data_IF_606788137312
#
_entry.id   IF_606788137312
#
_cell.length_a   1.000
_cell.length_b   1.000
_cell.length_c   1.000
_cell.angle_alpha   90.00
_cell.angle_beta   90.00
_cell.angle_gamma   90.00
#
_symmetry.space_group_name_H-M   'P 1'
#
loop_
_entity.id
_entity.type
_entity.pdbx_description
1 polymer ?
#
# COMPACT_ATOMS: atom_id res chain seq x y z
N UNK A 1 4.02 14.82 -6.43
CA UNK A 1 3.72 16.54 -6.35
C UNK A 1 5.02 17.16 -5.76
N UNK A 2 5.02 16.42 -4.32
CA UNK A 2 5.63 17.31 -3.11
C UNK A 2 6.67 17.42 -3.44
N UNK A 3 7.42 16.04 -3.92
CA UNK A 3 8.98 15.40 -3.83
C UNK A 3 10.00 16.25 -4.50
N UNK A 4 8.81 15.91 -6.12
CA UNK A 4 9.53 16.98 -7.34
C UNK A 4 9.22 18.12 -6.92
N UNK A 5 8.55 18.89 -6.55
CA UNK A 5 8.80 20.35 -5.88
C UNK A 5 9.90 20.77 -4.78
N UNK A 6 10.07 19.93 -3.81
CA UNK A 6 10.97 19.75 -2.78
C UNK A 6 12.28 19.40 -3.78
N UNK A 7 12.67 18.74 -4.78
CA UNK A 7 14.13 18.65 -5.38
C UNK A 7 13.83 20.02 -6.10
N UNK A 8 12.94 20.28 -6.98
CA UNK A 8 13.03 21.65 -7.96
C UNK A 8 13.08 22.76 -7.24
N UNK A 9 12.56 23.25 -5.90
CA UNK A 9 13.04 23.85 -5.28
C UNK A 9 14.22 24.18 -4.39
N UNK A 10 14.57 23.21 -4.00
CA UNK A 10 15.90 23.12 -3.59
C UNK A 10 17.00 22.98 -4.99
N UNK A 11 17.21 22.52 -6.35
CA UNK A 11 18.08 23.07 -7.31
C UNK A 11 17.80 24.65 -7.62
N UNK A 12 16.72 25.02 -7.73
CA UNK A 12 16.36 26.55 -7.95
C UNK A 12 17.09 27.40 -6.92
N UNK A 13 16.88 27.27 -5.58
CA UNK A 13 17.84 27.44 -4.76
C UNK A 13 19.19 27.67 -4.73
N UNK A 14 20.13 26.48 -4.76
CA UNK A 14 21.16 26.50 -5.69
C UNK A 14 21.66 27.11 -6.63
N UNK A 15 20.66 27.87 -7.58
CA UNK A 15 20.71 28.33 -8.92
C UNK A 15 21.27 29.86 -8.36
N UNK A 16 19.93 30.00 -7.66
CA UNK A 16 20.01 31.78 -7.54
C UNK A 16 20.65 32.27 -6.36
N UNK A 17 21.24 31.15 -5.52
CA UNK A 17 22.41 31.27 -4.81
C UNK A 17 24.03 31.03 -5.54
N UNK A 18 24.36 30.28 -6.56
CA UNK A 18 25.11 30.54 -7.60
C UNK A 18 25.16 31.82 -8.18
N UNK A 19 24.52 32.35 -8.89
CA UNK A 19 23.61 33.57 -9.63
C UNK A 19 24.19 34.38 -8.73
N UNK A 20 23.69 34.73 -7.16
CA UNK A 20 23.78 35.94 -6.44
C UNK A 20 25.45 35.76 -5.86
N UNK A 21 25.80 34.76 -5.80
CA UNK A 21 27.25 34.79 -5.71
C UNK A 21 28.37 35.26 -6.44
N UNK A 22 27.81 34.81 -7.95
CA UNK A 22 28.28 35.21 -9.09
C UNK A 22 27.91 37.07 -9.28
N UNK A 23 26.77 37.75 -8.77
CA UNK A 23 26.93 39.16 -9.28
C UNK A 23 27.62 39.41 -7.89
N UNK A 24 27.73 39.27 -6.53
CA UNK A 24 28.44 40.20 -5.29
C UNK A 24 30.09 39.65 -5.67
N UNK A 25 30.68 38.42 -6.38
CA UNK A 25 31.61 38.31 -6.73
C UNK A 25 31.80 39.30 -7.90
N UNK A 26 31.21 39.83 -8.87
CA UNK A 26 31.37 40.62 -10.28
C UNK A 26 31.63 41.65 -9.41
N UNK A 27 30.45 42.58 -8.36
CA UNK A 27 30.46 43.50 -7.93
C UNK A 27 31.84 43.46 -7.04
N UNK A 28 32.58 43.17 -6.18
CA UNK A 28 33.44 42.97 -5.03
C UNK A 28 34.32 43.12 -6.41
N UNK A 29 34.77 42.31 -6.71
CA UNK A 29 36.01 42.49 -8.19
C UNK A 29 35.96 43.85 -9.05
N UNK A 30 34.88 43.79 -9.89
CA UNK A 30 34.93 44.84 -10.69
C UNK A 30 35.65 46.23 -10.33
N UNK A 31 35.62 46.88 -9.02
CA UNK A 31 36.27 47.90 -8.70
C UNK A 31 37.53 47.85 -8.64
N UNK A 32 38.25 46.64 -8.31
CA UNK A 32 39.15 46.40 -7.61
C UNK A 32 40.24 46.20 -9.79
N UNK A 33 39.73 45.54 -10.36
CA UNK A 33 40.22 45.62 -11.61
C UNK A 33 40.13 47.11 -12.47
N UNK A 34 39.06 47.50 -12.25
CA UNK A 34 39.01 49.00 -12.75
C UNK A 34 39.87 49.79 -12.44
N UNK A 35 39.65 49.73 -11.33
CA UNK A 35 40.71 51.62 -10.98
C UNK A 35 41.97 50.80 -11.22
N UNK A 36 42.65 49.66 -11.53
CA UNK A 36 43.88 49.61 -11.93
C UNK A 36 44.40 49.47 -13.47
N UNK A 37 43.29 49.51 -14.23
CA UNK A 37 43.05 49.79 -15.56
C UNK A 37 42.80 51.68 -15.67
N UNK A 38 42.16 52.13 -14.74
CA UNK A 38 41.85 53.29 -15.09
C UNK A 38 43.26 54.24 -14.55
N UNK A 39 44.00 53.80 -13.71
CA UNK A 39 45.03 53.99 -13.11
C UNK A 39 46.37 54.05 -14.82
N UNK A 40 46.44 52.86 -15.22
CA UNK A 40 47.03 52.73 -16.00
C UNK A 40 47.02 53.31 -17.70
N UNK A 41 45.71 53.53 -17.43
CA UNK A 41 45.34 54.94 -18.87
C UNK A 41 45.80 55.98 -18.47
N UNK A 42 45.27 56.71 -17.09
CA UNK A 42 45.89 58.04 -17.00
C UNK A 42 47.40 58.22 -16.47
N UNK A 43 47.85 57.05 -16.46
CA UNK A 43 49.52 57.38 -17.29
C UNK A 43 49.78 57.30 -18.68
N UNK A 44 48.99 56.72 -19.54
CA UNK A 44 49.10 56.68 -20.50
C UNK A 44 48.60 57.75 -21.15
N UNK A 45 47.77 58.46 -20.78
CA UNK A 45 47.38 59.64 -20.94
C UNK A 45 48.48 60.84 -20.93
N UNK A 46 49.18 60.45 -19.89
CA UNK A 46 50.18 61.90 -19.19
C UNK A 46 51.59 61.69 -20.49
N UNK A 47 51.75 60.90 -20.88
CA UNK A 47 52.91 60.39 -21.93
C UNK A 47 52.20 60.87 -23.52
N UNK A 48 51.37 60.60 -23.76
CA UNK A 48 50.96 60.58 -25.27
C UNK A 48 50.28 61.77 -25.89
N UNK A 49 50.13 63.11 -26.87
CA UNK A 49 49.39 63.84 -27.47
C UNK A 49 48.30 63.33 -28.03
N UNK A 50 47.07 63.62 -27.71
CA UNK A 50 45.95 63.78 -27.67
C UNK A 50 45.31 62.46 -29.72
N UNK A 51 45.63 62.00 -30.05
CA UNK A 51 45.20 61.47 -31.36
C UNK A 51 45.13 59.63 -31.32
N UNK A 52 46.17 59.09 -30.60
CA UNK A 52 45.57 57.76 -30.85
C UNK A 52 45.05 56.86 -29.68
N UNK A 53 43.99 58.28 -28.64
CA UNK A 53 43.93 57.99 -27.30
C UNK A 53 42.91 57.01 -27.43
N UNK A 54 41.88 57.41 -28.31
CA UNK A 54 40.13 56.56 -28.38
C UNK A 54 40.01 54.89 -28.09
N UNK A 55 40.98 54.75 -29.31
CA UNK A 55 41.43 53.29 -29.58
C UNK A 55 42.13 52.11 -28.43
N UNK A 56 43.17 52.88 -27.65
CA UNK A 56 43.18 52.66 -26.78
C UNK A 56 42.72 52.24 -25.52
N UNK A 57 42.19 53.12 -25.32
CA UNK A 57 41.40 53.28 -24.12
C UNK A 57 39.85 52.28 -24.57
N UNK A 58 39.81 52.06 -25.65
CA UNK A 58 38.49 51.15 -25.74
C UNK A 58 38.94 49.98 -25.60
N UNK A 59 40.21 49.78 -26.21
CA UNK A 59 40.82 48.49 -26.17
C UNK A 59 40.95 47.80 -24.18
N UNK A 60 41.59 48.53 -23.40
CA UNK A 60 41.64 48.61 -21.87
C UNK A 60 40.74 48.51 -21.04
N UNK A 61 39.42 49.12 -21.48
CA UNK A 61 37.96 48.71 -21.45
C UNK A 61 37.55 47.36 -21.35
N UNK A 62 37.57 47.31 -22.87
CA UNK A 62 37.32 45.59 -22.80
C UNK A 62 37.66 44.53 -22.50
N UNK A 63 39.62 44.49 -22.37
CA UNK A 63 39.84 43.82 -21.50
C UNK A 63 39.64 44.00 -19.79
N UNK A 64 39.83 44.88 -19.88
CA UNK A 64 38.81 44.90 -17.86
C UNK A 64 37.63 44.32 -17.83
N UNK A 65 36.91 44.53 -18.84
CA UNK A 65 35.62 43.92 -18.57
C UNK A 65 35.47 42.36 -18.88
N UNK A 66 36.56 41.85 -19.47
CA UNK A 66 36.78 40.89 -19.96
C UNK A 66 37.34 39.93 -19.03
N UNK A 67 38.57 40.38 -18.62
CA UNK A 67 39.11 39.77 -17.17
C UNK A 67 38.64 39.85 -16.08
N UNK A 68 37.80 40.74 -15.54
CA UNK A 68 36.70 41.18 -14.26
C UNK A 68 35.60 40.09 -14.49
N UNK A 69 34.50 39.73 -15.64
CA UNK A 69 33.85 38.79 -15.74
C UNK A 69 34.75 37.44 -16.06
N UNK A 70 35.66 37.14 -16.49
CA UNK A 70 35.99 35.51 -16.36
C UNK A 70 37.00 35.37 -15.00
N UNK A 71 37.00 36.10 -14.66
CA UNK A 71 37.82 36.46 -13.33
C UNK A 71 36.38 35.74 -12.53
N UNK A 72 35.14 37.04 -12.00
CA UNK A 72 34.40 36.43 -11.87
C UNK A 72 33.11 34.80 -11.65
N UNK A 73 33.26 34.52 -12.94
CA UNK A 73 33.26 32.93 -13.60
C UNK A 73 34.10 31.84 -12.76
N UNK A 74 35.11 32.37 -12.78
CA UNK A 74 36.18 31.12 -12.50
C UNK A 74 36.07 30.90 -10.90
N UNK A 75 35.35 31.94 -10.11
CA UNK A 75 35.33 32.00 -8.67
C UNK A 75 34.10 31.50 -8.33
N UNK A 76 33.06 31.89 -9.17
CA UNK A 76 31.77 30.98 -8.98
C UNK A 76 31.36 29.98 -9.12
N UNK A 77 31.53 29.62 -10.41
CA UNK A 77 31.23 28.15 -10.81
C UNK A 77 31.86 26.76 -10.14
N UNK A 78 32.99 26.63 -9.60
CA UNK A 78 33.31 25.57 -8.00
C UNK A 78 32.26 25.86 -6.84
N UNK A 79 32.04 27.28 -6.38
CA UNK A 79 30.80 26.84 -5.69
C UNK A 79 29.74 26.77 -5.64
N UNK A 80 29.38 27.60 -6.81
CA UNK A 80 28.12 26.30 -7.16
C UNK A 80 28.27 24.98 -7.53
N UNK A 81 28.93 24.44 -8.01
CA UNK A 81 29.48 23.11 -8.38
C UNK A 81 29.22 22.62 -7.06
N UNK A 82 30.31 22.80 -5.95
CA UNK A 82 29.88 22.50 -4.30
C UNK A 82 28.60 22.13 -4.28
N UNK A 83 27.87 23.40 -4.12
CA UNK A 83 26.39 23.66 -3.94
C UNK A 83 25.40 22.81 -4.50
N UNK A 84 25.66 22.06 -5.69
CA UNK A 84 25.01 21.38 -6.60
C UNK A 84 25.45 19.48 -6.20
N UNK A 85 26.25 19.47 -6.06
CA UNK A 85 26.94 18.27 -5.58
C UNK A 85 26.01 17.59 -4.13
N UNK A 86 26.33 19.25 -2.89
CA UNK A 86 26.04 18.44 -1.98
C UNK A 86 24.35 18.20 -2.08
N UNK A 87 23.35 19.40 -2.78
CA UNK A 87 22.11 18.98 -2.95
C UNK A 87 21.35 17.57 -3.18
N UNK A 88 22.33 17.57 -4.62
CA UNK A 88 22.35 15.98 -5.26
C UNK A 88 22.61 14.78 -4.44
N UNK A 89 23.71 14.76 -3.99
CA UNK A 89 24.06 13.94 -2.93
C UNK A 89 23.61 13.65 -1.76
N UNK A 90 22.66 14.42 -1.06
CA UNK A 90 22.01 14.48 -0.17
C UNK A 90 20.16 13.83 -0.86
N UNK A 91 19.91 14.18 -1.93
CA UNK A 91 18.27 14.10 -2.70
C UNK A 91 18.95 12.32 -2.72
N UNK A 92 19.83 11.98 -3.22
CA UNK A 92 20.07 10.34 -3.75
C UNK A 92 20.20 9.78 -2.77
N UNK A 93 21.27 10.06 -1.91
CA UNK A 93 21.28 9.04 -0.36
C UNK A 93 19.71 9.01 0.41
N UNK A 94 19.04 9.91 0.17
CA UNK A 94 17.81 10.05 0.94
C UNK A 94 16.96 9.08 0.24
N UNK A 95 17.02 9.13 -1.07
CA UNK A 95 16.13 8.31 -2.27
C UNK A 95 16.74 6.56 -2.02
N UNK A 96 18.01 6.28 -2.39
CA UNK A 96 18.22 5.00 -2.10
C UNK A 96 17.80 4.60 -0.67
N UNK A 97 18.15 5.43 0.47
CA UNK A 97 17.40 4.76 1.42
C UNK A 97 16.32 4.09 1.32
N UNK A 98 15.46 5.31 1.47
CA UNK A 98 13.60 4.32 1.25
C UNK A 98 13.59 3.19 0.34
N UNK A 99 14.35 3.50 -1.12
CA UNK A 99 14.26 2.54 -1.51
C UNK A 99 14.75 1.32 -1.49
N UNK A 100 15.81 1.17 -0.64
CA UNK A 100 16.16 -0.35 0.40
C UNK A 100 15.22 -0.90 1.06
N UNK A 101 14.67 0.15 2.22
CA UNK A 101 13.69 -0.25 3.06
C UNK A 101 12.79 -0.66 2.41
N UNK A 102 12.24 0.02 1.35
CA UNK A 102 11.36 -0.53 0.46
C UNK A 102 11.34 -2.31 0.08
N UNK A 103 12.47 -2.71 -0.89
CA UNK A 103 13.09 -3.53 -1.28
C UNK A 103 12.99 -4.58 -0.16
N UNK A 104 14.15 -4.36 1.12
CA UNK A 104 13.88 -4.74 2.53
C UNK A 104 13.00 -5.62 2.86
N UNK A 105 11.89 -4.72 2.59
CA UNK A 105 10.47 -5.04 3.36
C UNK A 105 9.63 -6.01 2.55
N UNK A 106 9.88 -5.75 1.21
CA UNK A 106 9.06 -6.32 -0.16
C UNK A 106 9.68 -7.57 0.45
N UNK A 107 11.11 -8.11 0.27
CA UNK A 107 11.63 -9.20 0.67
C UNK A 107 10.61 -9.88 1.58
N UNK A 108 11.08 -9.43 3.08
CA UNK A 108 10.88 -10.16 4.25
C UNK A 108 9.49 -10.62 3.93
N UNK A 109 8.27 -9.63 2.93
CA UNK A 109 7.03 -10.07 2.95
C UNK A 109 6.65 -10.97 2.24
N UNK A 110 7.92 -11.48 1.48
CA UNK A 110 7.89 -12.50 -0.28
C UNK A 110 7.91 -13.79 0.75
N UNK A 111 8.96 -13.91 1.97
CA UNK A 111 9.43 -14.78 2.81
C UNK A 111 7.97 -14.79 3.67
N UNK A 112 7.17 -14.49 3.85
CA UNK A 112 6.17 -14.59 4.51
C UNK A 112 6.22 -13.90 6.11
N UNK A 113 7.23 -12.79 6.19
CA UNK A 113 6.78 -11.98 7.42
C UNK A 113 5.87 -10.71 6.98
N UNK A 114 4.58 -11.20 7.26
CA UNK A 114 3.82 -9.72 6.90
C UNK A 114 3.11 -8.83 8.32
N UNK A 115 3.98 -8.97 9.07
CA UNK A 115 4.11 -8.24 10.68
C UNK A 115 5.33 -6.98 10.34
N UNK A 116 6.43 -6.76 9.12
CA UNK A 116 6.81 -5.67 8.49
C UNK A 116 6.42 -4.42 8.46
N UNK A 117 6.50 -3.53 9.10
CA UNK A 117 6.09 -1.86 8.83
C UNK A 117 7.44 -1.21 8.72
N UNK A 118 7.15 -0.40 7.33
CA UNK A 118 8.14 0.51 6.99
C UNK A 118 8.27 1.94 7.97
N UNK A 119 9.28 2.37 8.32
CA UNK A 119 8.75 3.61 9.29
C UNK A 119 8.64 5.43 8.00
N UNK A 120 7.14 5.71 8.61
CA UNK A 120 6.97 6.86 8.26
C UNK A 120 7.64 8.22 8.10
N UNK A 121 8.85 8.49 7.99
CA UNK A 121 9.98 9.58 7.90
C UNK A 121 9.38 10.47 7.99
N UNK A 122 8.91 10.52 6.12
CA UNK A 122 8.45 11.42 5.62
C UNK A 122 7.04 12.18 5.25
N UNK A 123 6.54 13.32 5.08
CA UNK A 123 5.45 13.91 4.66
C UNK A 123 4.89 14.29 3.34
N UNK A 124 5.49 13.16 2.17
CA UNK A 124 5.68 13.74 0.83
C UNK A 124 5.62 12.13 0.53
N UNK A 125 5.36 12.06 -1.11
CA UNK A 125 5.13 10.89 -1.59
C UNK A 125 5.64 9.94 -1.16
N UNK A 126 7.17 9.68 -0.77
CA UNK A 126 7.94 8.93 -0.04
C UNK A 126 7.20 7.99 1.16
N UNK A 127 6.67 9.01 1.63
CA UNK A 127 5.71 9.08 3.29
C UNK A 127 4.98 8.03 3.07
N UNK A 128 4.04 8.53 1.90
CA UNK A 128 2.67 8.01 1.27
C UNK A 128 2.97 6.59 0.57
N UNK A 129 3.61 6.17 0.23
CA UNK A 129 4.51 4.86 -0.53
C UNK A 129 4.40 4.33 0.50
N UNK A 130 5.21 4.27 1.78
CA UNK A 130 5.15 3.75 3.08
C UNK A 130 4.44 3.70 3.52
N UNK A 131 3.32 4.68 3.89
CA UNK A 131 1.59 4.18 4.28
C UNK A 131 0.73 2.96 3.40
N UNK A 132 1.00 3.27 2.31
CA UNK A 132 0.42 1.89 1.57
C UNK A 132 1.20 0.57 1.19
N UNK A 133 2.59 0.80 1.24
CA UNK A 133 3.13 -0.82 1.98
C UNK A 133 2.56 -1.12 3.24
N UNK A 134 2.43 -0.79 4.23
CA UNK A 134 2.33 -0.81 5.50
C UNK A 134 0.59 -1.22 5.59
N UNK A 135 -0.17 -0.63 4.92
CA UNK A 135 -1.80 -1.21 4.43
C UNK A 135 -1.62 -2.57 3.76
N UNK A 136 -0.96 -2.54 2.93
CA UNK A 136 -0.81 -3.88 2.07
C UNK A 136 -0.03 -4.65 2.73
N UNK A 137 0.84 -4.58 3.69
CA UNK A 137 1.38 -5.55 4.86
C UNK A 137 0.34 -5.93 6.19
N UNK A 138 -0.39 -5.13 6.04
CA UNK A 138 -2.09 -4.99 7.30
C UNK A 138 -2.89 -6.26 6.73
N UNK A 139 -3.61 -5.64 5.15
CA UNK A 139 -3.83 -6.46 4.93
C UNK A 139 -3.53 -8.45 4.59
N UNK A 140 -2.27 -7.99 3.88
CA UNK A 140 -1.95 -9.87 4.03
C UNK A 140 -1.84 -10.49 4.99
N UNK A 141 -0.99 -9.65 6.06
CA UNK A 141 -1.39 -10.22 7.53
C UNK A 141 -2.46 -10.83 8.33
N UNK A 142 -3.49 -9.97 8.14
CA UNK A 142 -4.93 -10.20 8.36
C UNK A 142 -5.31 -11.92 6.98
N UNK A 143 -4.97 -11.38 6.00
CA UNK A 143 -5.67 -12.73 4.68
C UNK A 143 -4.82 -13.82 5.56
N UNK A 144 -3.68 -14.14 5.92
CA UNK A 144 -2.63 -15.40 6.22
C UNK A 144 -3.70 -15.52 7.68
N UNK A 145 -3.82 -14.67 8.32
CA UNK A 145 -4.32 -15.14 10.03
C UNK A 145 -5.42 -15.72 9.50
N UNK A 146 -6.53 -14.91 9.09
CA UNK A 146 -7.98 -16.14 8.46
C UNK A 146 -7.57 -17.17 8.03
N UNK A 147 -7.06 -17.43 7.56
CA UNK A 147 -6.38 -18.75 6.56
C UNK A 147 -5.87 -19.77 7.19
N UNK A 148 -5.21 -19.49 8.47
CA UNK A 148 -4.32 -20.28 9.69
C UNK A 148 -5.96 -20.49 10.41
N UNK A 149 -6.19 -19.93 10.55
CA UNK A 149 -7.64 -20.06 11.72
C UNK A 149 -8.47 -20.70 11.14
N UNK A 150 -8.87 -20.43 9.96
CA UNK A 150 -9.66 -21.76 9.04
C UNK A 150 -9.12 -23.23 9.21
N UNK A 151 -7.79 -23.27 8.63
CA UNK A 151 -7.42 -24.25 8.50
C UNK A 151 -7.17 -24.72 10.43
N UNK A 152 -7.04 -24.40 11.12
CA UNK A 152 -7.21 -24.73 12.78
C UNK A 152 -8.67 -25.66 13.08
N UNK A 153 -9.73 -24.60 12.89
CA UNK A 153 -10.95 -24.86 13.01
C UNK A 153 -11.17 -26.09 12.38
N UNK A 154 -10.95 -26.25 10.91
CA UNK A 154 -11.17 -27.34 10.02
C UNK A 154 -10.63 -28.36 10.42
N UNK A 155 -9.55 -29.09 10.57
CA UNK A 155 -8.57 -29.87 11.50
C UNK A 155 -9.22 -30.08 12.92
N UNK A 156 -9.87 -29.05 13.60
CA UNK A 156 -10.71 -30.07 14.69
C UNK A 156 -11.77 -30.11 14.75
N UNK A 157 -12.73 -29.93 13.67
CA UNK A 157 -14.02 -30.19 13.65
C UNK A 157 -14.04 -31.34 12.67
N UNK A 158 -12.70 -31.82 12.27
CA UNK A 158 -12.52 -33.11 11.37
C UNK A 158 -12.09 -34.04 12.49
N UNK A 159 -11.50 -33.58 13.60
CA UNK A 159 -11.21 -34.67 14.77
C UNK A 159 -12.13 -35.58 15.20
N UNK A 160 -13.44 -34.71 15.59
CA UNK A 160 -13.98 -35.31 16.31
C UNK A 160 -15.02 -36.37 16.10
N UNK A 161 -15.08 -35.88 14.70
CA UNK A 161 -16.05 -37.29 13.96
C UNK A 161 -15.37 -38.42 13.92
N UNK A 162 -13.82 -38.01 13.06
CA UNK A 162 -13.06 -39.15 13.12
C UNK A 162 -12.73 -40.22 14.03
N UNK A 163 -12.55 -39.47 15.55
CA UNK A 163 -12.80 -40.34 16.64
C UNK A 163 -13.75 -40.87 16.87
N UNK A 164 -15.05 -40.28 16.52
CA UNK A 164 -15.89 -40.91 17.22
C UNK A 164 -16.41 -42.29 16.07
N UNK A 165 -15.97 -42.29 14.94
CA UNK A 165 -15.97 -43.24 13.83
C UNK A 165 -14.69 -44.45 14.40
N UNK A 166 -13.80 -44.13 14.96
CA UNK A 166 -12.93 -45.30 15.31
C UNK A 166 -13.29 -46.00 16.73
N UNK A 167 -14.27 -45.00 17.52
CA UNK A 167 -14.79 -45.43 18.61
C UNK A 167 -16.05 -46.72 18.32
N UNK A 168 -16.79 -46.07 17.25
CA UNK A 168 -17.44 -47.35 16.82
C UNK A 168 -17.01 -47.88 15.85
N UNK A 169 -16.13 -48.60 15.99
CA UNK A 169 -15.62 -49.62 14.91
C UNK A 169 -15.04 -50.60 16.23
N UNK A 170 -14.28 -49.74 16.60
CA UNK A 170 -13.50 -50.36 17.85
C UNK A 170 -14.55 -51.41 18.49
N UNK A 171 -15.86 -50.58 18.87
CA UNK A 171 -17.12 -51.33 19.74
C UNK A 171 -17.54 -52.13 19.14
N UNK A 172 -17.59 -52.17 18.06
CA UNK A 172 -18.07 -53.36 17.09
C UNK A 172 -17.20 -54.77 16.52
N UNK A 173 -16.07 -54.04 17.00
CA UNK A 173 -14.57 -55.77 16.58
C UNK A 173 -14.84 -55.53 17.88
N UNK A 174 -14.54 -55.29 19.48
CA UNK A 174 -14.68 -55.91 20.64
C UNK A 174 -15.85 -55.92 21.29
N UNK A 175 -17.05 -56.14 20.85
CA UNK A 175 -18.47 -56.52 20.49
C UNK A 175 -19.09 -55.84 21.37
N UNK A 176 -18.69 -55.26 21.96
CA UNK A 176 -19.14 -54.03 22.92
C UNK A 176 -20.54 -53.33 22.15
N UNK A 177 -20.19 -53.28 20.90
CA UNK A 177 -21.33 -52.70 20.16
C UNK A 177 -21.91 -53.16 19.30
N UNK A 178 -23.49 -53.51 19.53
CA UNK A 178 -24.69 -54.24 18.19
C UNK A 178 -24.11 -53.38 16.65
N UNK A 179 -24.09 -54.30 15.90
CA UNK A 179 -23.93 -53.78 14.31
C UNK A 179 -24.99 -52.90 13.84
N UNK A 180 -26.13 -52.76 14.24
CA UNK A 180 -27.40 -51.71 14.36
C UNK A 180 -26.67 -50.28 14.75
N UNK A 181 -26.12 -50.38 16.09
CA UNK A 181 -26.20 -49.31 16.79
C UNK A 181 -24.48 -48.45 15.99
N UNK A 182 -23.82 -49.50 15.89
CA UNK A 182 -22.34 -48.76 15.05
C UNK A 182 -22.62 -48.35 13.79
N UNK A 183 -23.63 -49.10 13.09
CA UNK A 183 -23.87 -48.58 11.53
C UNK A 183 -24.20 -47.77 11.85
N UNK A 184 -25.53 -46.83 12.77
CA UNK A 184 -26.58 -46.12 12.87
C UNK A 184 -25.22 -44.91 13.23
N UNK A 185 -24.39 -44.96 14.26
CA UNK A 185 -23.27 -44.41 14.70
C UNK A 185 -22.45 -44.10 13.93
N UNK A 186 -22.07 -44.68 12.87
CA UNK A 186 -20.73 -44.25 11.89
C UNK A 186 -21.97 -43.65 10.56
N UNK A 187 -22.81 -43.86 10.23
CA UNK A 187 -24.00 -42.85 9.61
C UNK A 187 -23.93 -41.71 9.87
N UNK A 188 -24.31 -41.24 11.04
CA UNK A 188 -24.14 -40.02 11.93
C UNK A 188 -23.40 -39.28 11.05
N UNK A 189 -21.96 -39.90 11.92
CA UNK A 189 -20.52 -39.03 11.34
C UNK A 189 -19.98 -38.54 10.22
N UNK A 190 -20.39 -39.73 9.42
CA UNK A 190 -20.18 -40.00 7.80
C UNK A 190 -21.39 -38.40 7.21
N UNK A 191 -22.19 -38.49 7.52
CA UNK A 191 -23.55 -37.56 7.14
C UNK A 191 -23.27 -35.93 7.84
N UNK A 192 -22.50 -35.72 8.90
CA UNK A 192 -21.58 -34.54 9.53
C UNK A 192 -20.32 -34.10 8.88
N UNK A 193 -19.27 -34.73 8.72
CA UNK A 193 -18.55 -34.97 8.30
C UNK A 193 -18.53 -34.55 6.69
N UNK A 194 -19.90 -34.96 5.97
CA UNK A 194 -20.18 -34.42 4.37
C UNK A 194 -21.14 -33.04 4.72
N UNK A 195 -21.42 -32.75 5.60
CA UNK A 195 -21.96 -31.35 5.80
C UNK A 195 -20.64 -30.22 6.03
N UNK A 196 -19.47 -30.82 6.74
CA UNK A 196 -18.46 -29.78 6.97
C UNK A 196 -17.71 -29.55 5.29
N UNK A 197 -17.55 -30.81 4.94
CA UNK A 197 -16.96 -30.37 3.78
C UNK A 197 -17.95 -29.81 2.55
N UNK A 198 -19.13 -29.60 2.50
CA UNK A 198 -20.19 -28.52 1.97
C UNK A 198 -19.64 -27.21 1.99
N UNK A 199 -20.06 -27.03 3.49
CA UNK A 199 -19.43 -25.77 4.35
C UNK A 199 -18.29 -25.06 3.69
N UNK A 200 -17.54 -26.11 3.51
CA UNK A 200 -15.71 -25.34 3.20
C UNK A 200 -15.60 -25.57 2.27
N UNK A 201 -16.75 -26.15 1.10
CA UNK A 201 -16.54 -25.54 -0.28
C UNK A 201 -17.29 -24.66 -0.50
N UNK A 202 -18.35 -23.39 0.15
CA UNK A 202 -18.92 -22.81 -0.22
C UNK A 202 -18.04 -21.49 0.49
N UNK A 203 -17.30 -22.02 1.51
CA UNK A 203 -16.30 -20.70 1.66
C UNK A 203 -15.46 -20.23 0.84
N UNK A 204 -14.74 -21.54 0.29
CA UNK A 204 -13.87 -21.33 -0.86
C UNK A 204 -14.45 -21.12 -2.25
N UNK A 205 -15.14 -20.99 -2.15
CA UNK A 205 -16.07 -20.35 -3.80
C UNK A 205 -16.42 -18.97 -3.67
N UNK A 206 -16.90 -18.08 -2.37
CA UNK A 206 -17.28 -17.09 -1.97
C UNK A 206 -15.76 -16.12 -1.87
N UNK A 207 -14.57 -16.70 -1.15
CA UNK A 207 -13.16 -16.10 -1.06
C UNK A 207 -12.82 -16.01 -2.65
N UNK A 208 -13.01 -16.99 -3.65
CA UNK A 208 -12.97 -17.17 -5.54
C UNK A 208 -13.91 -16.08 -6.00
N UNK A 209 -14.93 -15.32 -5.42
CA UNK A 209 -15.80 -15.11 -5.96
C UNK A 209 -17.17 -15.65 -6.97
N UNK A 210 -16.68 -16.90 -6.50
CA UNK A 210 -17.02 -17.81 -7.99
C UNK A 210 -18.54 -18.16 -7.35
N UNK A 211 -19.22 -17.30 -6.21
CA UNK A 211 -20.43 -17.66 -5.73
C UNK A 211 -21.43 -16.66 -6.88
N UNK A 212 -22.08 -17.24 -8.11
CA UNK A 212 -23.48 -16.34 -8.85
C UNK A 212 -23.96 -16.07 -7.88
N UNK A 213 -24.87 -15.04 -7.74
CA UNK A 213 -25.65 -14.22 -6.72
C UNK A 213 -26.70 -13.61 -8.33
N UNK A 214 -27.71 -14.29 -8.42
CA UNK A 214 -29.13 -14.08 -8.97
C UNK A 214 -30.43 -13.51 -8.47
N UNK A 215 -30.49 -11.98 -8.23
CA UNK A 215 -31.52 -10.97 -7.23
C UNK A 215 -32.19 -10.48 -7.71
N UNK A 216 -33.45 -11.16 -7.42
CA UNK A 216 -34.49 -10.78 -8.42
C UNK A 216 -35.83 -10.54 -6.90
N UNK A 217 -37.04 -10.05 -7.74
CA UNK A 217 -37.70 -9.22 -6.52
C UNK A 217 -38.30 -10.04 -5.92
N UNK A 218 -38.51 -10.17 -4.59
CA UNK A 218 -39.16 -11.32 -3.50
C UNK A 218 -40.19 -10.80 -3.05
N UNK A 219 -40.98 -11.50 -2.26
CA UNK A 219 -42.03 -11.34 -1.88
C UNK A 219 -40.91 -12.05 -0.17
N UNK A 220 -41.07 -11.13 0.86
CA UNK A 220 -40.32 -11.83 1.94
C UNK A 220 -41.14 -12.62 3.00
N UNK A 221 -42.55 -12.49 2.78
CA UNK A 221 -43.65 -13.15 3.47
C UNK A 221 -43.88 -14.64 3.19
N UNK A 222 -43.68 -14.64 1.50
CA UNK A 222 -43.74 -15.92 1.08
C UNK A 222 -42.83 -16.87 1.07
N UNK A 223 -41.41 -16.00 1.03
CA UNK A 223 -40.57 -16.74 1.49
C UNK A 223 -40.03 -17.45 2.73
N UNK A 224 -40.54 -16.92 3.72
CA UNK A 224 -40.54 -17.02 5.08
C UNK A 224 -41.06 -18.24 5.65
N UNK A 225 -43.09 -18.38 4.86
CA UNK A 225 -43.94 -19.03 4.95
C UNK A 225 -43.14 -20.48 4.04
N UNK A 226 -42.45 -20.69 3.05
CA UNK A 226 -42.15 -21.68 2.85
C UNK A 226 -40.81 -22.36 3.53
N UNK A 227 -39.88 -21.36 3.59
CA UNK A 227 -39.11 -21.85 5.19
C UNK A 227 -39.81 -22.25 6.49
N UNK A 228 -40.65 -21.85 6.91
CA UNK A 228 -41.67 -22.41 7.86
C UNK A 228 -41.93 -23.58 7.53
N UNK A 229 -42.81 -23.98 6.35
CA UNK A 229 -43.34 -25.40 5.61
C UNK A 229 -42.17 -26.15 5.92
N UNK A 230 -41.03 -26.03 5.51
CA UNK A 230 -40.00 -26.74 5.18
C UNK A 230 -39.43 -27.54 6.53
N UNK A 231 -39.50 -26.54 7.64
CA UNK A 231 -38.61 -26.83 9.14
C UNK A 231 -39.52 -27.38 9.87
N UNK A 232 -41.21 -27.44 9.75
CA UNK A 232 -42.34 -27.36 10.85
C UNK A 232 -42.26 -29.02 11.13
N UNK A 233 -42.12 -29.95 10.43
CA UNK A 233 -42.00 -31.30 10.86
C UNK A 233 -40.78 -31.59 12.02
N UNK A 234 -39.78 -30.92 11.33
CA UNK A 234 -38.54 -31.40 12.35
C UNK A 234 -38.31 -30.41 13.55
N UNK A 235 -39.09 -29.08 13.73
CA UNK A 235 -39.57 -28.75 14.90
C UNK A 235 -40.30 -29.58 15.46
N UNK A 236 -41.66 -29.80 15.05
CA UNK A 236 -42.49 -30.41 16.19
C UNK A 236 -41.84 -31.77 16.52
N UNK A 237 -41.05 -32.85 15.92
CA UNK A 237 -40.15 -34.03 16.20
C UNK A 237 -39.20 -33.20 17.50
N UNK A 238 -38.58 -32.39 17.32
CA UNK A 238 -37.95 -31.90 18.90
C UNK A 238 -39.33 -30.81 19.64
N UNK A 239 -40.32 -30.88 19.63
CA UNK A 239 -41.37 -30.20 20.50
C UNK A 239 -40.84 -28.86 21.12
N UNK A 240 -40.92 -28.49 19.67
CA UNK A 240 -40.67 -27.10 19.78
C UNK A 240 -41.47 -26.45 18.59
N UNK A 241 -42.20 -25.07 18.97
CA UNK A 241 -43.39 -24.72 18.26
C UNK A 241 -42.43 -23.45 17.37
N UNK A 242 -42.92 -23.67 16.25
CA UNK A 242 -42.30 -22.57 15.00
C UNK A 242 -43.20 -22.00 14.68
N UNK A 243 -43.42 -20.25 14.64
CA UNK A 243 -44.16 -19.59 14.57
C UNK A 243 -43.87 -18.15 13.37
N UNK A 244 -44.48 -18.09 12.75
CA UNK A 244 -44.00 -16.63 11.93
C UNK A 244 -45.06 -15.73 12.48
N UNK A 245 -44.11 -14.49 13.06
CA UNK A 245 -45.02 -13.03 12.71
C UNK A 245 -44.35 -12.25 11.56
N UNK A 246 -45.03 -11.57 11.05
CA UNK A 246 -44.73 -10.92 9.92
C UNK A 246 -45.77 -9.45 10.55
N UNK A 247 -45.22 -8.46 9.76
CA UNK A 247 -45.93 -6.72 9.65
C UNK A 247 -46.89 -7.16 7.98
N UNK A 248 -47.96 -6.92 7.91
CA UNK A 248 -48.31 -6.82 6.24
C UNK A 248 -48.76 -5.51 5.97
N UNK A 249 -48.22 -4.80 5.18
CA UNK A 249 -48.06 -5.43 3.60
C UNK A 249 -46.47 -5.72 4.06
N UNK A 250 -45.13 -6.28 4.06
CA UNK A 250 -44.06 -6.32 3.94
C UNK A 250 -43.47 -5.38 2.34
N UNK A 251 -42.41 -4.86 1.91
CA UNK A 251 -42.07 -4.54 0.83
C UNK A 251 -41.32 -5.51 0.44
N UNK A 252 -41.30 -5.49 -1.04
CA UNK A 252 -40.64 -6.63 -2.01
C UNK A 252 -38.86 -6.04 -1.37
N UNK A 253 -37.98 -7.58 -1.48
CA UNK A 253 -36.49 -7.42 -1.42
C UNK A 253 -35.94 -7.81 -2.22
N UNK A 254 -34.83 -7.39 -2.92
CA UNK A 254 -33.90 -7.54 -3.82
C UNK A 254 -33.21 -8.62 -3.33
N UNK A 255 -33.26 -9.95 -3.51
CA UNK A 255 -32.53 -11.50 -3.03
C UNK A 255 -32.54 -12.61 -4.04
N UNK A 256 -31.63 -13.30 -3.84
CA UNK A 256 -31.45 -14.21 -4.58
C UNK A 256 -32.55 -15.45 -3.38
N UNK A 257 -33.51 -16.23 -4.10
CA UNK A 257 -34.35 -16.97 -3.35
C UNK A 257 -33.97 -18.13 -2.45
N UNK A 258 -32.74 -18.74 -3.47
CA UNK A 258 -32.09 -20.28 -3.01
C UNK A 258 -30.97 -20.12 -2.21
N UNK A 259 -30.15 -18.97 -1.68
CA UNK A 259 -29.49 -18.14 -1.01
C UNK A 259 -30.10 -17.56 0.20
N UNK A 260 -31.25 -17.30 0.43
CA UNK A 260 -32.08 -16.71 1.38
C UNK A 260 -32.51 -17.86 1.91
N UNK A 261 -32.86 -19.06 1.42
CA UNK A 261 -33.99 -19.69 1.85
C UNK A 261 -32.17 -20.74 2.75
N UNK A 262 -31.21 -21.03 1.67
CA UNK A 262 -30.13 -21.38 2.54
C UNK A 262 -29.85 -20.69 3.87
N UNK A 263 -30.10 -19.78 3.90
CA UNK A 263 -29.61 -18.92 4.93
C UNK A 263 -30.63 -18.92 6.19
N UNK A 264 -31.60 -19.36 5.96
CA UNK A 264 -33.19 -19.60 6.86
C UNK A 264 -32.33 -21.08 7.38
N UNK A 265 -32.15 -22.16 6.44
CA UNK A 265 -32.01 -23.28 6.72
C UNK A 265 -31.03 -23.83 8.02
N UNK A 266 -29.71 -22.69 7.55
CA UNK A 266 -28.47 -22.69 8.22
C UNK A 266 -28.87 -22.01 9.63
N UNK A 267 -29.72 -21.18 9.94
CA UNK A 267 -30.29 -20.74 11.29
C UNK A 267 -31.25 -21.61 12.69
N UNK A 268 -31.92 -22.53 11.30
CA UNK A 268 -32.64 -23.09 11.56
C UNK A 268 -32.84 -24.66 11.92
N UNK A 269 -31.87 -24.88 11.75
CA UNK A 269 -31.01 -26.71 12.13
C UNK A 269 -30.17 -26.34 13.47
#
# INVERSE_FOLDING_TARGET
MRLFLKLFLSHLLVALLALLLLLLLAEAFAPAFYRGHVERMLHALSMMGGGMMGEALRRDLEEGLRSTLTAALLAALPLAALGALLTASFASLRLARTARLLAEGSRRMAEGEYGVRLPLLERDELGELALHFNRLAEALEKVEKTRAELIGTVAHELRTPLAALQGYAEGLMDGVLSKEKAAEGILREVKAMRRLVEDLSLVSRVEAKAVEIRPKPLDPKGLLEEALARFQSAFQAKGVALSLEAQDPLPQVWADEERVLQVLANLLT
#
